data_IF_098065106792
#
_entry.id   IF_098065106792
#
_cell.length_a   1.000
_cell.length_b   1.000
_cell.length_c   1.000
_cell.angle_alpha   90.00
_cell.angle_beta   90.00
_cell.angle_gamma   90.00
#
_symmetry.space_group_name_H-M   'P 1'
#
loop_
_entity.id
_entity.type
_entity.pdbx_description
1 polymer ?
#
# COMPACT_ATOMS: atom_id res chain seq x y z
N UNK A 1 1.92 -7.59 -13.75
CA UNK A 1 2.61 -7.54 -12.71
C UNK A 1 4.12 -7.19 -13.03
N UNK A 2 5.26 -7.29 -12.40
CA UNK A 2 6.52 -7.23 -12.15
C UNK A 2 7.28 -6.41 -12.45
N UNK A 3 7.25 -5.27 -11.91
CA UNK A 3 8.06 -4.33 -12.07
C UNK A 3 8.30 -3.98 -10.20
N UNK A 4 7.19 -3.64 -9.74
CA UNK A 4 6.87 -3.29 -8.53
C UNK A 4 7.09 -3.97 -7.27
N UNK A 5 6.34 -5.23 -7.39
CA UNK A 5 7.00 -6.76 -6.39
C UNK A 5 8.69 -6.53 -6.36
N UNK A 6 9.33 -6.82 -7.72
CA UNK A 6 10.45 -6.80 -8.03
C UNK A 6 11.47 -5.41 -7.12
N UNK A 7 11.27 -4.45 -7.03
CA UNK A 7 11.48 -2.56 -6.31
C UNK A 7 11.52 -3.61 -4.84
N UNK A 8 10.62 -3.99 -4.38
CA UNK A 8 10.11 -4.02 -2.89
C UNK A 8 11.37 -5.77 -2.60
N UNK A 9 11.48 -6.77 -3.40
CA UNK A 9 11.86 -7.62 -2.90
C UNK A 9 13.82 -7.61 -2.64
N UNK A 10 14.07 -6.80 -4.38
CA UNK A 10 15.48 -6.25 -4.15
C UNK A 10 15.65 -4.74 -3.07
N UNK A 11 14.79 -4.42 -1.97
CA UNK A 11 14.94 -3.42 -1.38
C UNK A 11 15.18 -2.07 -1.35
N UNK A 12 14.18 -2.02 -3.18
CA UNK A 12 14.06 -0.29 -3.24
C UNK A 12 12.77 -0.36 -2.84
N UNK A 13 12.66 0.32 -1.60
CA UNK A 13 11.07 0.82 -1.37
C UNK A 13 10.75 2.14 -1.33
N UNK A 14 11.78 2.74 -1.38
CA UNK A 14 11.49 3.99 -1.72
C UNK A 14 11.04 4.53 -3.21
N UNK A 15 11.93 3.98 -4.19
CA UNK A 15 11.38 3.33 -5.56
C UNK A 15 9.88 2.97 -5.41
N UNK A 16 9.77 2.13 -4.90
CA UNK A 16 8.52 1.28 -5.23
C UNK A 16 7.36 2.43 -4.65
N UNK A 17 7.33 2.90 -3.51
CA UNK A 17 6.62 4.06 -3.37
C UNK A 17 6.80 5.44 -4.25
N UNK A 18 7.61 5.66 -4.86
CA UNK A 18 7.77 6.91 -5.85
C UNK A 18 6.16 6.15 -7.17
N UNK A 19 7.00 4.95 -7.53
CA UNK A 19 6.16 4.60 -8.58
C UNK A 19 4.57 4.21 -8.12
N UNK A 20 4.24 3.76 -6.96
CA UNK A 20 2.80 3.78 -6.34
C UNK A 20 2.46 5.15 -6.37
N UNK A 21 3.05 5.93 -5.79
CA UNK A 21 2.33 7.46 -5.98
C UNK A 21 2.03 7.85 -6.95
N UNK A 22 2.84 7.98 -8.12
CA UNK A 22 2.70 8.17 -9.52
C UNK A 22 1.64 7.39 -10.64
N UNK A 23 1.24 6.31 -10.12
CA UNK A 23 0.19 5.14 -10.72
C UNK A 23 -1.01 5.89 -9.89
N UNK A 24 -1.22 5.73 -8.70
CA UNK A 24 -2.29 6.40 -7.97
C UNK A 24 -2.66 7.76 -8.21
N UNK A 25 -1.55 8.95 -8.55
CA UNK A 25 -1.47 10.07 -9.00
C UNK A 25 -2.57 10.01 -10.44
N UNK A 26 -2.03 9.23 -11.16
CA UNK A 26 -2.96 8.62 -12.53
C UNK A 26 -4.19 8.57 -12.49
N UNK A 27 -4.35 7.50 -11.75
CA UNK A 27 -5.64 6.91 -11.20
C UNK A 27 -6.34 8.15 -11.05
N UNK A 28 -5.97 8.75 -9.64
CA UNK A 28 -7.27 9.92 -9.26
C UNK A 28 -7.46 11.20 -9.97
N UNK A 29 -6.16 11.90 -10.74
CA UNK A 29 -6.56 12.38 -11.77
C UNK A 29 -7.94 11.64 -12.80
N UNK A 30 -7.79 10.46 -13.92
CA UNK A 30 -8.49 9.76 -14.29
C UNK A 30 -10.16 9.82 -14.01
N UNK A 31 -10.17 9.60 -12.38
CA UNK A 31 -11.55 9.24 -11.80
C UNK A 31 -11.97 11.06 -11.34
N UNK A 32 -11.60 11.69 -11.25
CA UNK A 32 -11.73 13.03 -11.25
C UNK A 32 -12.47 13.90 -12.32
N UNK A 33 -11.64 13.06 -13.90
CA UNK A 33 -11.95 14.12 -14.99
C UNK A 33 -12.97 13.24 -15.76
N UNK A 34 -13.29 11.99 -15.63
CA UNK A 34 -13.61 11.02 -16.36
C UNK A 34 -14.92 10.11 -15.95
N UNK A 35 -14.99 10.32 -14.16
CA UNK A 35 -15.47 9.53 -13.60
C UNK A 35 -15.67 7.95 -13.61
N UNK A 36 -14.42 7.50 -14.45
CA UNK A 36 -14.65 5.69 -14.65
C UNK A 36 -12.84 5.62 -14.64
N UNK A 37 -12.19 4.34 -14.30
CA UNK A 37 -10.86 3.90 -14.19
C UNK A 37 -10.86 3.72 -15.61
N UNK A 38 -9.17 4.13 -16.64
CA UNK A 38 -9.35 3.97 -17.86
C UNK A 38 -7.76 3.16 -17.65
N UNK A 39 -7.56 2.11 -19.15
CA UNK A 39 -6.51 1.26 -19.66
C UNK A 39 -5.02 1.97 -19.59
N UNK A 40 -5.21 2.55 -19.93
CA UNK A 40 -3.43 3.25 -20.52
C UNK A 40 -3.51 4.17 -20.21
N UNK A 41 -2.59 5.63 -19.85
CA UNK A 41 -2.29 7.01 -19.75
C UNK A 41 -0.94 7.16 -20.59
N UNK A 42 -1.47 8.06 -22.35
CA UNK A 42 -0.67 8.36 -22.71
C UNK A 42 0.44 9.52 -22.33
N UNK A 43 1.59 9.56 -21.72
CA UNK A 43 2.63 10.19 -21.09
C UNK A 43 2.53 11.76 -21.27
N UNK A 44 2.38 12.41 -22.57
CA UNK A 44 2.25 13.11 -22.89
C UNK A 44 0.84 14.31 -23.96
N UNK A 45 -0.14 13.17 -23.58
CA UNK A 45 -1.71 13.96 -24.00
C UNK A 45 -3.03 13.62 -22.96
N UNK A 46 -2.61 12.47 -22.39
CA UNK A 46 -3.34 12.30 -21.33
C UNK A 46 -4.86 11.96 -21.72
N UNK A 47 -5.76 11.27 -22.77
CA UNK A 47 -6.07 10.63 -23.00
C UNK A 47 -6.03 9.60 -23.15
N UNK A 48 -7.16 8.88 -22.41
CA UNK A 48 -7.40 7.31 -22.57
C UNK A 48 -8.57 6.76 -23.18
N UNK A 49 -8.11 5.65 -24.20
CA UNK A 49 -8.79 4.62 -25.54
C UNK A 49 -8.66 3.62 -24.60
N UNK A 50 -9.80 2.43 -24.80
CA UNK A 50 -10.08 1.15 -24.41
C UNK A 50 -11.43 0.90 -23.95
N UNK A 51 -11.74 -0.41 -23.91
CA UNK A 51 -12.87 -0.96 -23.46
C UNK A 51 -13.13 -1.06 -22.23
N UNK A 52 -14.53 -1.11 -21.26
CA UNK A 52 -15.11 -0.54 -20.71
C UNK A 52 -15.13 -1.87 -19.30
N UNK A 53 -14.87 -2.30 -18.23
CA UNK A 53 -14.88 -3.23 -17.28
C UNK A 53 -13.51 -3.96 -17.34
N UNK A 54 -12.61 -3.87 -17.23
CA UNK A 54 -11.15 -4.48 -16.83
C UNK A 54 -11.14 -4.43 -15.40
N UNK A 55 -10.99 -5.21 -14.32
CA UNK A 55 -10.32 -5.30 -12.93
C UNK A 55 -9.02 -4.73 -12.77
N UNK A 56 -8.45 -4.01 -13.47
CA UNK A 56 -7.06 -3.39 -13.43
C UNK A 56 -7.02 -2.07 -13.61
N UNK A 57 -8.45 -1.66 -12.81
CA UNK A 57 -8.58 -0.23 -12.54
C UNK A 57 -8.40 0.11 -11.18
N UNK A 58 -8.36 -0.81 -10.44
CA UNK A 58 -8.07 -0.75 -9.40
C UNK A 58 -6.68 -0.18 -8.95
N UNK A 59 -6.65 0.29 -7.72
CA UNK A 59 -5.79 0.64 -6.80
C UNK A 59 -4.71 -0.56 -6.46
N UNK A 60 -3.60 -0.19 -6.86
CA UNK A 60 -2.76 -1.48 -6.46
C UNK A 60 -2.36 -2.04 -5.25
N UNK A 61 -3.48 -2.74 -5.02
CA UNK A 61 -3.21 -2.67 -3.40
C UNK A 61 -2.59 -3.61 -2.49
N UNK A 62 -2.30 -4.48 -3.13
CA UNK A 62 -1.10 -5.30 -3.02
C UNK A 62 -0.29 -4.52 -2.98
N UNK A 63 0.54 -4.09 -3.65
CA UNK A 63 1.80 -3.55 -4.21
C UNK A 63 2.09 -2.37 -3.20
N UNK A 64 0.41 -1.68 -2.41
CA UNK A 64 0.63 -0.86 -1.80
C UNK A 64 1.19 -1.62 -0.50
N UNK A 65 0.79 -2.18 0.17
CA UNK A 65 0.47 -3.25 1.23
C UNK A 65 1.74 -3.75 1.52
N UNK A 66 2.62 -4.21 0.19
CA UNK A 66 3.69 -4.56 0.26
C UNK A 66 5.04 -3.50 0.09
N UNK A 67 4.60 -2.42 -0.24
CA UNK A 67 5.71 -1.27 0.04
C UNK A 67 5.61 -0.84 0.87
N UNK A 68 4.26 -0.52 1.55
CA UNK A 68 4.53 -0.21 3.61
C UNK A 68 4.94 -1.45 4.38
N UNK A 69 5.27 -2.23 4.05
CA UNK A 69 5.74 -3.18 4.57
C UNK A 69 5.06 -4.15 5.23
N UNK A 70 3.22 -4.23 4.86
CA UNK A 70 2.72 -4.74 6.25
C UNK A 70 1.79 -6.58 4.98
N UNK A 71 1.81 -7.63 6.13
CA UNK A 71 0.86 -8.35 5.06
C UNK A 71 -0.06 -8.73 6.37
N UNK A 72 -0.60 -8.83 6.09
CA UNK A 72 -2.05 -9.36 6.71
C UNK A 72 -2.47 -10.74 7.36
N UNK A 73 -2.39 -11.83 8.05
CA UNK A 73 -2.41 -13.24 8.09
C UNK A 73 -4.15 -12.90 8.69
N UNK A 74 -4.61 -12.63 9.98
CA UNK A 74 -5.55 -12.76 10.21
C UNK A 74 -5.93 -11.38 11.39
N UNK A 75 -6.99 -11.00 12.16
CA UNK A 75 -7.42 -10.32 12.63
C UNK A 75 -6.17 -10.09 14.33
N UNK A 76 -5.79 -11.11 14.09
CA UNK A 76 -5.17 -11.51 15.37
C UNK A 76 -3.06 -11.25 14.75
N UNK A 77 -2.96 -11.33 13.69
CA UNK A 77 -1.41 -11.57 13.34
C UNK A 77 -1.49 -10.75 11.94
N UNK A 78 -0.20 -9.95 12.25
CA UNK A 78 -0.13 -9.14 10.86
C UNK A 78 1.64 -9.67 11.01
N UNK A 79 2.19 -9.32 9.58
CA UNK A 79 3.79 -9.68 9.49
C UNK A 79 3.89 -7.80 9.29
N UNK A 80 4.83 -7.44 9.96
CA UNK A 80 5.54 -5.78 9.42
C UNK A 80 6.99 -6.34 9.37
N UNK A 81 7.55 -5.32 8.15
CA UNK A 81 8.94 -5.20 7.85
C UNK A 81 8.80 -3.55 6.98
N UNK A 82 10.44 -3.42 7.25
CA UNK A 82 10.60 -1.97 7.11
C UNK A 82 9.79 -1.06 7.67
N UNK A 83 10.52 0.24 7.19
CA UNK A 83 10.03 1.40 7.16
C UNK A 83 8.88 1.94 6.66
N UNK A 84 7.45 3.19 7.01
CA UNK A 84 6.81 3.16 6.13
C UNK A 84 7.90 4.22 5.41
N UNK A 85 7.64 3.84 3.47
CA UNK A 85 8.60 4.57 2.78
C UNK A 85 7.64 5.93 2.37
N UNK A 86 6.19 5.94 3.11
CA UNK A 86 5.66 7.26 2.58
C UNK A 86 5.81 8.47 3.62
N UNK A 87 5.74 9.97 2.88
CA UNK A 87 6.12 11.14 3.34
C UNK A 87 5.23 11.18 4.73
N UNK A 88 3.88 10.70 4.18
CA UNK A 88 2.74 10.55 5.83
C UNK A 88 2.31 9.48 6.29
N UNK A 89 1.67 9.23 7.50
CA UNK A 89 1.28 8.37 8.09
C UNK A 89 0.36 7.35 7.34
N UNK A 90 0.68 6.19 7.28
CA UNK A 90 -0.69 5.35 6.81
C UNK A 90 -1.10 4.37 7.96
N UNK A 91 -2.86 4.59 7.79
CA UNK A 91 -3.44 3.44 8.61
C UNK A 91 -4.37 2.44 7.91
N UNK A 92 -3.82 1.59 8.49
CA UNK A 92 -4.94 0.32 8.07
C UNK A 92 -5.67 0.03 8.66
N UNK A 93 -6.89 -0.41 8.91
CA UNK A 93 -7.98 -1.02 9.29
C UNK A 93 -8.55 -2.65 8.79
N UNK A 94 -8.09 -3.63 9.20
CA UNK A 94 -8.60 -4.71 9.09
C UNK A 94 -9.36 -5.81 10.13
N UNK A 95 -10.64 -6.16 9.63
CA UNK A 95 -11.48 -6.95 10.86
C UNK A 95 -11.33 -6.73 12.04
N UNK A 96 -11.21 -5.35 12.63
CA UNK A 96 -11.34 -4.76 14.20
C UNK A 96 -9.82 -4.36 14.29
N UNK A 97 -8.80 -4.78 13.77
CA UNK A 97 -7.32 -4.39 13.79
C UNK A 97 -7.08 -3.16 13.21
N UNK A 98 -6.10 -2.18 13.97
CA UNK A 98 -5.97 -1.02 13.10
C UNK A 98 -4.55 -0.69 13.52
N UNK A 99 -3.87 -0.80 11.90
CA UNK A 99 -2.32 -0.56 11.82
C UNK A 99 -1.98 0.97 11.17
N UNK A 100 -1.21 1.74 12.35
CA UNK A 100 -0.61 3.18 12.18
C UNK A 100 0.43 2.59 11.97
N UNK A 101 1.38 2.93 10.17
CA UNK A 101 2.57 3.21 10.33
C UNK A 101 3.29 4.59 10.06
N UNK A 102 3.70 4.72 11.08
CA UNK A 102 4.69 6.52 10.95
C UNK A 102 5.84 5.99 10.27
N UNK A 103 6.91 7.30 10.32
CA UNK A 103 8.16 7.04 9.81
C UNK A 103 8.89 6.04 10.22
N UNK A 104 9.04 6.53 11.54
CA UNK A 104 9.97 5.08 12.07
C UNK A 104 9.87 4.27 13.26
N UNK A 105 7.95 4.53 13.42
CA UNK A 105 7.43 3.60 14.32
C UNK A 105 6.25 2.97 13.72
N UNK A 106 5.71 1.64 14.51
CA UNK A 106 4.18 1.14 14.13
C UNK A 106 3.74 1.14 15.32
N UNK A 107 2.35 1.41 15.10
CA UNK A 107 1.49 0.75 16.45
C UNK A 107 0.51 -0.37 15.75
N UNK A 108 0.70 -1.07 16.29
CA UNK A 108 -0.83 -2.26 16.20
C UNK A 108 -1.69 -2.27 17.55
N UNK A 109 -3.39 -1.88 16.80
CA UNK A 109 -3.94 -2.07 17.73
C UNK A 109 -4.64 -3.64 17.37
N UNK A 110 -4.94 -4.44 18.24
CA UNK A 110 -5.83 -5.67 18.07
C UNK A 110 -7.34 -5.46 18.46
N UNK A 111 -8.28 -6.40 17.83
CA UNK A 111 -9.68 -6.32 17.91
C UNK A 111 -10.04 -6.40 19.68
N UNK A 112 -9.39 -6.73 20.56
CA UNK A 112 -9.40 -7.00 22.19
C UNK A 112 -8.77 -5.54 22.69
N UNK A 113 -8.32 -4.15 22.08
CA UNK A 113 -7.82 -3.35 22.48
C UNK A 113 -6.56 -3.53 22.81
N UNK A 114 -6.11 -4.40 22.88
CA UNK A 114 -4.33 -4.57 23.23
C UNK A 114 -3.60 -3.72 22.51
N UNK A 115 -2.17 -3.42 22.50
CA UNK A 115 -1.45 -2.27 21.87
C UNK A 115 -0.38 -3.09 21.67
N UNK A 116 0.42 -3.58 20.53
CA UNK A 116 2.02 -2.92 20.31
C UNK A 116 2.67 -1.90 19.78
N UNK A 117 3.57 -1.19 20.16
CA UNK A 117 4.48 -0.53 19.25
C UNK A 117 5.67 -1.30 18.48
N UNK A 118 6.13 -0.71 17.75
CA UNK A 118 7.69 -1.28 17.57
C UNK A 118 8.22 -0.26 16.62
N UNK A 119 9.48 -0.25 16.88
CA UNK A 119 9.87 0.50 15.70
C UNK A 119 11.27 -0.19 15.26
N UNK A 120 11.27 -1.58 15.18
CA UNK A 120 12.14 -2.46 14.57
C UNK A 120 11.72 -2.47 13.21
N UNK A 121 12.29 -2.52 11.98
CA UNK A 121 12.39 -2.52 10.91
C UNK A 121 12.67 -3.86 10.33
N UNK A 122 13.55 -4.99 11.18
CA UNK A 122 13.54 -6.04 10.90
C UNK A 122 11.86 -7.16 10.81
N UNK A 123 12.34 -8.20 9.72
CA UNK A 123 11.01 -8.43 9.19
C UNK A 123 10.15 -9.67 10.30
N UNK A 124 9.27 -8.73 10.78
CA UNK A 124 8.94 -9.59 12.49
C UNK A 124 7.03 -9.80 12.42
N UNK A 125 6.77 -11.14 12.80
CA UNK A 125 5.35 -11.19 13.43
C UNK A 125 4.79 -10.70 14.53
N UNK A 126 4.07 -9.56 14.05
CA UNK A 126 2.92 -9.69 15.42
C UNK A 126 2.03 -9.78 15.86
N UNK A 127 1.41 -10.90 16.98
CA UNK A 127 -0.06 -11.66 17.24
C UNK A 127 -0.04 -11.03 18.55
N UNK A 128 -1.62 -10.99 18.53
CA UNK A 128 -2.27 -11.16 20.14
C UNK A 128 -1.55 -12.19 20.72
N UNK A 129 -1.20 -12.28 21.99
CA UNK A 129 0.00 -13.29 23.14
C UNK A 129 -2.08 -14.18 23.25
#
# INVERSE_FOLDING_TARGET
SMIGEGLVSYGYRSLAAELINRLMSGIALSLKSEGVFRHHFDSETGRGGGERNILHGFAPLTFFMETLGVRLISPQQVVLSGFNPFPWPVTVKYRGMTILRQRDRTVVVFPDGQIVNTDDPSPQVVSLS
#
